data_IF_989004032653
#
_entry.id   IF_989004032653
#
_cell.length_a   1.000
_cell.length_b   1.000
_cell.length_c   1.000
_cell.angle_alpha   90.00
_cell.angle_beta   90.00
_cell.angle_gamma   90.00
#
_symmetry.space_group_name_H-M   'P 1'
#
loop_
_entity.id
_entity.type
_entity.pdbx_description
1 polymer ?
#
# COMPACT_ATOMS: atom_id res chain seq x y z
N UNK A 1 11.63 -10.25 -9.16
CA UNK A 1 10.45 -10.81 -8.19
C UNK A 1 9.37 -9.95 -7.95
N UNK A 2 8.38 -9.60 -9.52
CA UNK A 2 7.44 -9.03 -8.93
C UNK A 2 6.32 -8.94 -7.92
N UNK A 3 6.07 -7.80 -7.28
CA UNK A 3 5.46 -7.91 -6.15
C UNK A 3 3.82 -7.30 -6.46
N UNK A 4 3.34 -8.35 -5.60
CA UNK A 4 1.50 -8.25 -5.84
C UNK A 4 1.20 -7.06 -6.18
N UNK A 5 1.88 -5.77 -5.68
CA UNK A 5 1.87 -3.92 -5.43
C UNK A 5 1.92 -3.90 -7.30
N UNK A 6 2.97 -4.24 -7.53
CA UNK A 6 3.70 -3.71 -9.33
C UNK A 6 2.39 -4.54 -10.21
N UNK A 7 1.98 -5.95 -10.04
CA UNK A 7 0.62 -6.55 -10.86
C UNK A 7 -0.48 -5.89 -10.74
N UNK A 8 -0.86 -5.46 -9.29
CA UNK A 8 -2.24 -4.33 -9.18
C UNK A 8 -1.66 -2.83 -10.08
N UNK A 9 -0.73 -2.41 -9.78
CA UNK A 9 -0.53 -1.41 -10.53
C UNK A 9 -0.52 -0.90 -11.92
N UNK A 10 0.03 -2.11 -12.32
CA UNK A 10 0.33 -2.34 -13.87
C UNK A 10 -0.98 -2.78 -14.60
N UNK A 11 -2.09 -3.41 -13.93
CA UNK A 11 -2.85 -3.71 -14.50
C UNK A 11 -4.22 -2.96 -14.39
N UNK A 12 -4.06 -2.27 -13.93
CA UNK A 12 -5.19 -0.92 -13.81
C UNK A 12 -6.54 -1.51 -13.14
N UNK A 13 -6.31 -2.33 -12.51
CA UNK A 13 -7.79 -2.92 -11.71
C UNK A 13 -8.05 -2.40 -10.82
N UNK A 14 -9.68 -1.63 -10.98
CA UNK A 14 -10.22 -0.81 -10.04
C UNK A 14 -10.75 -1.84 -8.96
N UNK A 15 -10.00 -1.82 -7.93
CA UNK A 15 -10.36 -2.35 -6.79
C UNK A 15 -11.59 -1.56 -6.17
N UNK A 16 -12.42 -2.16 -5.56
CA UNK A 16 -13.61 -1.85 -4.57
C UNK A 16 -13.28 -1.21 -3.20
N UNK A 17 -13.59 -0.52 -2.67
CA UNK A 17 -12.71 0.62 -1.49
C UNK A 17 -12.90 -0.63 -0.24
N UNK A 18 -13.88 -1.37 -0.41
CA UNK A 18 -13.74 -2.57 0.66
C UNK A 18 -13.20 -3.78 0.62
N UNK A 19 -12.31 -3.75 -0.51
CA UNK A 19 -10.91 -4.61 -0.56
C UNK A 19 -9.64 -3.71 -1.08
N UNK A 20 -9.50 -2.39 -1.18
CA UNK A 20 -8.60 -1.47 -0.89
C UNK A 20 -8.18 -1.33 0.60
N UNK A 21 -9.13 -0.92 1.02
CA UNK A 21 -8.94 -0.70 3.31
C UNK A 21 -8.28 -2.16 3.36
N UNK A 22 -8.37 -2.72 3.80
CA UNK A 22 -7.45 -3.85 4.46
C UNK A 22 -6.38 -3.92 3.50
N UNK A 23 -6.03 -4.41 2.17
CA UNK A 23 -5.14 -4.40 1.85
C UNK A 23 -3.88 -3.06 2.07
N UNK A 24 -4.22 -2.28 1.97
CA UNK A 24 -3.51 -1.09 2.60
C UNK A 24 -3.19 -0.68 4.09
N UNK A 25 -3.74 -1.46 4.60
CA UNK A 25 -3.62 -1.55 6.17
C UNK A 25 -2.85 -2.53 5.98
N UNK A 26 -2.81 -3.64 6.00
CA UNK A 26 -1.36 -4.62 5.82
C UNK A 26 -0.06 -3.78 5.53
N UNK A 27 0.25 -3.16 4.45
CA UNK A 27 0.89 -2.69 3.78
C UNK A 27 1.51 -0.77 4.81
N UNK A 28 0.63 -0.39 5.20
CA UNK A 28 0.65 0.73 6.23
C UNK A 28 1.30 0.56 7.62
N UNK A 29 1.07 -0.89 8.07
CA UNK A 29 1.66 -1.08 9.17
C UNK A 29 2.95 -2.80 8.98
N UNK A 30 3.33 -2.54 7.69
CA UNK A 30 4.38 -3.34 7.66
C UNK A 30 5.71 -1.96 7.85
N UNK A 31 5.98 -2.77 9.05
CA UNK A 31 7.68 -2.28 9.44
C UNK A 31 8.75 -1.82 8.37
N UNK A 32 8.77 -2.70 7.48
CA UNK A 32 10.13 -2.39 6.43
C UNK A 32 9.72 -1.49 5.41
N UNK A 33 8.37 -1.64 4.83
CA UNK A 33 7.70 -0.97 3.76
C UNK A 33 6.81 0.17 4.08
N UNK A 34 6.35 0.99 4.74
CA UNK A 34 5.86 2.02 5.27
C UNK A 34 6.29 2.80 6.74
N UNK A 35 6.71 2.03 7.70
CA UNK A 35 7.49 3.07 9.15
C UNK A 35 8.68 3.25 8.93
N UNK A 36 9.46 2.56 8.31
CA UNK A 36 10.66 3.10 8.11
C UNK A 36 11.58 2.58 6.84
N UNK A 37 10.82 2.87 5.51
CA UNK A 37 11.47 2.35 4.15
C UNK A 37 12.68 3.18 4.28
N UNK A 38 13.67 2.12 3.64
CA UNK A 38 14.68 1.94 2.86
C UNK A 38 14.71 3.02 1.89
N UNK A 39 14.64 3.68 1.97
CA UNK A 39 14.68 4.55 0.17
C UNK A 39 15.85 4.67 -0.40
N UNK A 40 16.97 4.18 -0.02
CA UNK A 40 18.25 3.69 -0.47
C UNK A 40 18.32 2.46 -1.29
N UNK A 41 16.65 1.61 -1.48
CA UNK A 41 16.83 0.72 -2.03
C UNK A 41 16.15 0.71 -2.78
N UNK A 42 16.43 0.65 -4.19
CA UNK A 42 15.93 1.48 -5.63
C UNK A 42 14.45 -0.31 -5.58
N UNK A 43 13.92 -0.64 -4.74
CA UNK A 43 12.76 -1.51 -4.82
C UNK A 43 11.94 -1.17 -3.65
N UNK A 44 12.52 -1.36 -2.65
CA UNK A 44 11.29 -0.45 -1.54
C UNK A 44 10.94 1.06 -2.01
N UNK A 45 11.57 1.98 -2.68
CA UNK A 45 11.31 3.00 -3.07
C UNK A 45 10.47 2.99 -3.86
N UNK A 46 10.36 1.86 -5.07
CA UNK A 46 9.21 1.52 -6.14
C UNK A 46 8.29 0.84 -5.64
N UNK A 47 8.24 0.69 -4.50
CA UNK A 47 6.77 -0.10 -3.63
C UNK A 47 5.98 0.75 -2.63
N UNK A 48 7.00 1.83 -1.91
CA UNK A 48 6.46 2.90 -1.50
C UNK A 48 5.61 3.85 -2.42
N UNK A 49 5.91 4.06 -3.80
CA UNK A 49 5.65 5.24 -4.64
C UNK A 49 4.20 4.39 -4.98
N UNK A 50 4.49 3.21 -5.58
CA UNK A 50 3.19 2.39 -5.66
C UNK A 50 1.80 2.49 -4.98
N UNK A 51 2.44 2.11 -3.78
CA UNK A 51 1.16 2.24 -2.47
C UNK A 51 0.87 3.84 -2.28
N UNK A 52 1.46 4.78 -2.50
CA UNK A 52 1.01 6.48 -2.47
C UNK A 52 -0.22 6.43 -3.77
N UNK A 53 0.72 5.47 -5.11
CA UNK A 53 -0.34 6.06 -6.25
C UNK A 53 -1.32 5.44 -6.01
N UNK A 54 -1.64 3.68 -5.29
CA UNK A 54 -2.91 2.78 -5.32
C UNK A 54 -3.82 3.73 -4.42
N UNK A 55 -3.29 4.62 -3.31
CA UNK A 55 -4.17 4.76 -2.14
C UNK A 55 -5.11 6.12 -2.93
N UNK A 56 -4.49 7.12 -3.67
CA UNK A 56 -4.64 8.13 -3.83
C UNK A 56 -5.88 8.04 -5.53
N UNK A 57 -5.75 6.41 -6.10
CA UNK A 57 -6.71 6.25 -7.30
C UNK A 57 -8.36 6.16 -6.23
N UNK A 58 -9.25 7.01 -7.11
CA UNK A 58 -10.58 6.01 -6.72
C UNK A 58 -10.98 4.95 -6.49
N UNK A 59 -11.63 4.78 -5.96
CA UNK A 59 -11.88 5.57 -3.98
C UNK A 59 -10.62 5.77 -3.56
N UNK A 60 -10.65 6.97 -3.33
CA UNK A 60 -9.30 7.61 -2.45
C UNK A 60 -9.63 7.15 -1.18
N UNK A 61 -8.26 6.52 -0.62
CA UNK A 61 -7.72 5.82 0.59
C UNK A 61 -6.98 6.83 1.63
N UNK A 62 -7.25 7.43 3.01
CA UNK A 62 -6.47 7.82 3.94
C UNK A 62 -5.71 7.00 4.16
N UNK A 63 -4.23 6.90 3.99
CA UNK A 63 -3.04 5.92 4.98
C UNK A 63 -3.19 6.05 5.89
N UNK A 64 -3.25 7.88 6.98
CA UNK A 64 -2.89 8.03 8.08
C UNK A 64 -4.05 7.46 8.64
N UNK A 65 -5.42 6.97 8.17
CA UNK A 65 -6.18 6.71 8.47
C UNK A 65 -6.10 5.51 8.93
N UNK A 66 -5.45 4.52 8.20
CA UNK A 66 -5.11 2.90 8.27
C UNK A 66 -3.82 2.77 9.30
N UNK A 67 -3.26 3.72 9.54
CA UNK A 67 -2.41 3.63 10.87
C UNK A 67 -2.60 2.92 11.96
N UNK A 68 -1.94 2.39 12.45
CA UNK A 68 -2.36 1.51 13.76
C UNK A 68 -3.43 1.26 13.99
N UNK A 69 -4.08 0.84 12.99
CA UNK A 69 -5.50 -0.54 13.16
C UNK A 69 -4.30 -1.36 12.92
N UNK A 70 -4.50 -2.15 14.51
CA UNK A 70 -4.48 -2.94 14.98
C UNK A 70 -5.68 -3.89 15.23
N UNK A 71 -6.32 -4.52 14.45
CA UNK A 71 -7.36 -5.33 14.33
C UNK A 71 -7.00 -6.21 14.86
N UNK A 72 -7.00 -6.19 16.80
CA UNK A 72 -6.78 -7.16 17.43
C UNK A 72 -7.80 -7.89 17.34
N UNK A 73 -7.90 -9.38 16.73
CA UNK A 73 -8.65 -10.27 16.93
C UNK A 73 -7.44 -11.86 17.58
#
# INVERSE_FOLDING_TARGET
METLLDDLTQSHAWLARELKEPLLELWVNDGDVFIYPDLGDPIVAIDYANLLAFASRNPVVDLESLRGFHTVS
#
